data_IF_256225147676
#
_entry.id   IF_256225147676
#
_cell.length_a   1.000
_cell.length_b   1.000
_cell.length_c   1.000
_cell.angle_alpha   90.00
_cell.angle_beta   90.00
_cell.angle_gamma   90.00
#
_symmetry.space_group_name_H-M   'P 1'
#
loop_
_entity.id
_entity.type
_entity.pdbx_description
1 polymer ?
#
# COMPACT_ATOMS: atom_id res chain seq x y z
N UNK A 1 -13.18 24.56 24.73
CA UNK A 1 -13.93 23.48 23.74
C UNK A 1 -13.40 23.63 22.45
N UNK A 2 -13.98 24.72 21.62
CA UNK A 2 -14.06 24.75 20.14
C UNK A 2 -12.84 24.42 19.75
N UNK A 3 -11.88 25.18 20.51
CA UNK A 3 -10.09 25.26 19.92
C UNK A 3 -9.60 23.93 20.22
N UNK A 4 -10.18 23.64 21.25
CA UNK A 4 -9.23 21.87 21.68
C UNK A 4 -9.88 20.99 21.02
N UNK A 5 -10.67 21.10 19.58
CA UNK A 5 -11.55 20.22 19.40
C UNK A 5 -11.08 20.38 17.63
N UNK A 6 -10.95 21.56 17.45
CA UNK A 6 -10.27 22.01 15.91
C UNK A 6 -8.83 20.85 16.09
N UNK A 7 -7.68 21.44 17.05
CA UNK A 7 -6.57 21.06 17.16
C UNK A 7 -6.58 19.60 17.03
N UNK A 8 -7.42 18.92 17.95
CA UNK A 8 -7.41 17.23 17.80
C UNK A 8 -7.73 16.57 16.89
N UNK A 9 -8.94 17.59 15.91
CA UNK A 9 -9.45 16.94 14.67
C UNK A 9 -8.51 17.52 13.52
N UNK A 10 -7.58 18.26 13.43
CA UNK A 10 -6.59 18.68 12.75
C UNK A 10 -5.24 17.14 12.75
N UNK A 11 -5.15 17.39 14.34
CA UNK A 11 -4.36 15.93 14.81
C UNK A 11 -4.31 14.74 14.21
N UNK A 12 -5.49 14.47 14.26
CA UNK A 12 -6.24 13.14 13.32
C UNK A 12 -6.35 13.07 12.33
N UNK A 13 -6.60 13.83 11.95
CA UNK A 13 -6.57 14.28 10.09
C UNK A 13 -5.28 13.83 9.77
N UNK A 14 -4.46 14.81 10.10
CA UNK A 14 -2.85 15.07 9.72
C UNK A 14 -2.10 13.20 9.88
N UNK A 15 -2.66 12.52 11.21
CA UNK A 15 -1.93 11.37 11.27
C UNK A 15 -2.40 10.40 10.21
N UNK A 16 -3.73 10.47 10.66
CA UNK A 16 -4.48 9.29 9.61
C UNK A 16 -4.53 9.45 8.00
N UNK A 17 -4.74 11.01 7.85
CA UNK A 17 -4.69 11.35 6.14
C UNK A 17 -3.41 11.31 5.97
N UNK A 18 -2.25 11.68 6.51
CA UNK A 18 -0.71 11.68 5.94
C UNK A 18 -0.52 10.34 5.42
N UNK A 19 -0.94 9.37 6.16
CA UNK A 19 -0.71 7.90 6.28
C UNK A 19 -1.00 7.47 5.22
N UNK A 20 -2.19 7.70 4.93
CA UNK A 20 -3.38 7.42 3.62
C UNK A 20 -2.69 7.65 2.38
N UNK A 21 -2.55 9.45 2.52
CA UNK A 21 -1.45 9.91 1.44
C UNK A 21 -0.45 9.12 0.82
N UNK A 22 0.33 8.93 1.88
CA UNK A 22 1.97 8.51 1.88
C UNK A 22 1.64 6.93 0.93
N UNK A 23 0.67 6.42 1.53
CA UNK A 23 -0.08 4.52 1.17
C UNK A 23 -0.37 5.13 -0.34
N UNK A 24 -1.70 6.05 -0.50
CA UNK A 24 -1.67 5.81 -2.13
C UNK A 24 -0.26 6.16 -3.31
N UNK A 25 0.28 7.13 -2.78
CA UNK A 25 1.77 7.49 -3.18
C UNK A 25 2.44 6.32 -3.63
N UNK A 26 2.77 5.50 -2.59
CA UNK A 26 3.55 4.59 -2.93
C UNK A 26 2.80 3.57 -3.89
N UNK A 27 1.72 3.66 -3.62
CA UNK A 27 0.61 2.44 -3.92
C UNK A 27 0.88 2.62 -5.47
N UNK A 28 0.64 3.80 -5.94
CA UNK A 28 0.48 4.66 -7.27
C UNK A 28 1.90 4.26 -8.10
N UNK A 29 3.00 4.60 -7.18
CA UNK A 29 4.56 4.44 -7.58
C UNK A 29 4.75 2.64 -8.09
N UNK A 30 4.10 2.02 -7.00
CA UNK A 30 4.17 0.16 -7.20
C UNK A 30 3.29 -0.68 -8.16
N UNK A 31 2.15 0.62 -8.45
CA UNK A 31 1.45 -0.01 -9.65
C UNK A 31 2.04 -0.15 -10.99
N UNK A 32 2.78 0.55 -11.47
CA UNK A 32 3.56 0.81 -12.45
C UNK A 32 4.51 -0.33 -12.42
N UNK A 33 4.98 -0.78 -11.30
CA UNK A 33 5.73 -2.40 -11.16
C UNK A 33 4.83 -3.80 -11.86
N UNK A 34 5.13 -3.99 -12.58
CA UNK A 34 4.59 -5.62 -13.26
C UNK A 34 4.11 -6.20 -12.09
N UNK A 35 3.51 -6.06 -11.36
CA UNK A 35 3.05 -7.39 -10.26
C UNK A 35 2.70 -8.74 -10.93
N UNK A 36 3.59 -9.33 -10.56
CA UNK A 36 3.61 -10.80 -11.51
C UNK A 36 2.53 -11.41 -10.94
N UNK A 37 2.04 -12.00 -11.77
CA UNK A 37 0.66 -12.01 -11.45
C UNK A 37 0.45 -13.92 -10.67
N UNK A 38 -0.25 -13.45 -9.77
CA UNK A 38 -0.41 -14.55 -8.98
C UNK A 38 -0.08 -16.23 -9.52
N UNK A 39 -0.79 -16.30 -10.71
CA UNK A 39 -1.32 -17.06 -11.67
C UNK A 39 0.43 -17.72 -12.00
N UNK A 40 1.32 -16.39 -12.84
CA UNK A 40 2.46 -16.54 -13.65
C UNK A 40 3.56 -17.13 -12.49
N UNK A 41 3.45 -16.24 -11.20
CA UNK A 41 4.22 -17.11 -9.61
C UNK A 41 4.52 -18.19 -9.69
N UNK A 42 2.82 -18.88 -8.87
CA UNK A 42 2.72 -20.22 -9.09
C UNK A 42 2.70 -21.23 -10.33
N UNK A 43 3.08 -20.64 -11.79
CA UNK A 43 3.49 -21.39 -12.87
C UNK A 43 5.03 -21.75 -12.43
N UNK A 44 6.01 -20.66 -12.20
CA UNK A 44 6.84 -20.72 -12.33
C UNK A 44 7.68 -21.53 -10.87
N UNK A 45 7.09 -21.35 -10.53
CA UNK A 45 7.53 -22.32 -9.00
C UNK A 45 7.13 -23.99 -9.44
N UNK A 46 6.21 -24.47 -9.76
CA UNK A 46 5.59 -25.54 -10.23
C UNK A 46 6.67 -26.14 -11.31
N UNK A 47 7.13 -25.41 -12.43
CA UNK A 47 8.29 -25.33 -13.11
C UNK A 47 10.03 -25.87 -12.73
N UNK A 48 10.25 -25.01 -11.56
CA UNK A 48 11.35 -24.90 -10.74
C UNK A 48 10.92 -26.19 -10.29
N UNK A 49 10.00 -26.71 -9.26
CA UNK A 49 9.86 -28.04 -8.64
C UNK A 49 10.26 -29.08 -9.33
N UNK A 50 9.80 -29.23 -11.07
CA UNK A 50 9.90 -30.24 -11.72
C UNK A 50 11.18 -30.22 -12.14
N UNK A 51 12.36 -29.05 -12.38
CA UNK A 51 13.41 -29.12 -12.84
C UNK A 51 14.36 -30.26 -11.34
N UNK A 52 14.28 -29.28 -10.70
CA UNK A 52 14.57 -30.77 -9.28
C UNK A 52 14.47 -31.63 -9.38
#
# INVERSE_FOLDING_TARGET
MAVELLVFALFALLSVGGTLLLYAFIQRETDAEETMDRRDAEREAQEESRRR
#
